data_IF_629476218542
#
_entry.id   IF_629476218542
#
_cell.length_a   1.000
_cell.length_b   1.000
_cell.length_c   1.000
_cell.angle_alpha   90.00
_cell.angle_beta   90.00
_cell.angle_gamma   90.00
#
_symmetry.space_group_name_H-M   'P 1'
#
loop_
_entity.id
_entity.type
_entity.pdbx_description
1 polymer ?
#
# COMPACT_ATOMS: atom_id res chain seq x y z
N UNK A 1 4.82 -10.82 21.36
CA UNK A 1 3.51 -11.12 21.20
C UNK A 1 3.61 -11.36 19.62
N UNK A 2 2.72 -12.01 19.20
CA UNK A 2 2.51 -11.79 17.44
C UNK A 2 1.73 -11.07 17.36
N UNK A 3 2.11 -9.92 16.59
CA UNK A 3 1.40 -8.70 16.54
C UNK A 3 -0.19 -8.55 15.51
N UNK A 4 -0.14 -10.03 14.43
CA UNK A 4 -0.83 -10.76 14.01
C UNK A 4 -2.09 -11.80 14.56
N UNK A 5 -1.66 -12.10 15.82
CA UNK A 5 -2.39 -13.26 16.30
C UNK A 5 -3.68 -12.56 16.71
N UNK A 6 -4.84 -13.61 16.27
CA UNK A 6 -5.96 -13.15 17.04
C UNK A 6 -5.99 -12.82 17.91
N UNK A 7 -6.48 -11.99 18.91
CA UNK A 7 -6.69 -11.56 20.29
C UNK A 7 -8.28 -11.28 20.83
N UNK A 8 -8.36 -11.76 21.85
CA UNK A 8 -9.47 -11.22 22.72
C UNK A 8 -10.07 -9.27 22.78
N UNK A 9 -10.19 -9.09 21.71
CA UNK A 9 -10.41 -7.69 21.19
C UNK A 9 -11.43 -7.52 19.92
N UNK A 10 -11.97 -6.04 19.74
CA UNK A 10 -13.12 -6.26 18.99
C UNK A 10 -12.78 -6.16 17.68
N UNK A 11 -13.37 -7.06 16.30
CA UNK A 11 -12.91 -7.41 15.19
C UNK A 11 -13.47 -6.28 14.56
N UNK A 12 -12.84 -6.12 13.52
CA UNK A 12 -13.64 -5.85 12.24
C UNK A 12 -14.09 -6.63 11.63
N UNK A 13 -14.46 -6.46 10.22
CA UNK A 13 -15.21 -7.12 8.62
C UNK A 13 -14.55 -7.25 8.25
N UNK A 14 -14.20 -8.42 7.02
CA UNK A 14 -13.64 -8.03 5.63
C UNK A 14 -14.75 -9.23 4.68
N UNK A 15 -15.16 -7.52 3.69
CA UNK A 15 -16.10 -7.97 3.22
C UNK A 15 -15.87 -7.96 1.39
N UNK A 16 -16.63 -8.98 0.90
CA UNK A 16 -15.70 -9.33 -0.85
C UNK A 16 -16.61 -8.58 -1.55
N UNK A 17 -16.20 -7.85 -2.68
CA UNK A 17 -17.05 -6.82 -3.36
C UNK A 17 -16.39 -7.09 -4.94
N UNK A 18 -17.54 -7.74 -5.52
CA UNK A 18 -17.26 -8.20 -7.06
C UNK A 18 -17.89 -6.66 -7.56
N UNK A 19 -17.16 -6.27 -8.76
CA UNK A 19 -17.37 -4.70 -9.83
C UNK A 19 -17.00 -5.45 -10.64
N UNK A 20 -17.84 -5.05 -12.11
CA UNK A 20 -17.26 -5.15 -13.62
C UNK A 20 -16.37 -3.94 -13.73
N UNK A 21 -14.91 -3.94 -14.20
CA UNK A 21 -14.41 -2.95 -15.19
C UNK A 21 -14.50 -2.52 -16.21
N UNK A 22 -14.67 -1.37 -16.53
CA UNK A 22 -14.74 -1.60 -17.92
C UNK A 22 -13.62 -1.24 -18.58
N UNK A 23 -12.87 -0.96 -17.84
CA UNK A 23 -11.40 -0.54 -18.31
C UNK A 23 -11.03 -1.93 -18.85
N UNK A 24 -11.04 -2.97 -17.97
CA UNK A 24 -10.50 -4.30 -18.32
C UNK A 24 -11.52 -5.27 -18.82
N UNK A 25 -12.75 -4.88 -18.91
CA UNK A 25 -14.10 -5.60 -20.15
C UNK A 25 -14.47 -6.72 -19.16
N UNK A 26 -14.26 -6.71 -17.92
CA UNK A 26 -14.09 -8.12 -16.91
C UNK A 26 -14.61 -8.03 -15.75
N UNK A 27 -15.40 -9.47 -14.94
CA UNK A 27 -15.30 -9.15 -13.49
C UNK A 27 -14.05 -8.90 -12.51
N UNK A 28 -13.67 -8.09 -11.63
CA UNK A 28 -13.10 -8.20 -10.46
C UNK A 28 -13.16 -8.08 -9.33
N UNK A 29 -12.58 -8.18 -8.52
CA UNK A 29 -13.22 -8.69 -6.75
C UNK A 29 -11.82 -7.54 -6.11
N UNK A 30 -12.57 -7.12 -5.34
CA UNK A 30 -11.70 -6.55 -4.06
C UNK A 30 -12.16 -6.88 -2.65
N UNK A 31 -11.37 -7.39 -1.98
CA UNK A 31 -11.96 -7.29 -0.13
C UNK A 31 -11.27 -6.05 0.44
N UNK A 32 -12.92 -5.63 1.42
CA UNK A 32 -12.48 -4.26 2.08
C UNK A 32 -12.54 -4.69 3.95
N UNK A 33 -11.76 -4.50 4.21
CA UNK A 33 -11.99 -4.62 6.06
C UNK A 33 -12.53 -3.44 6.80
N UNK A 34 -13.65 -3.41 6.95
CA UNK A 34 -14.38 -1.95 8.07
C UNK A 34 -14.07 -2.32 9.76
N UNK A 35 -13.54 -1.29 9.65
CA UNK A 35 -12.73 -1.29 11.27
C UNK A 35 -14.08 -1.48 12.60
N UNK A 36 -14.15 -2.42 13.67
CA UNK A 36 -14.97 -2.71 14.94
C UNK A 36 -15.83 -1.52 15.30
N UNK A 37 -17.22 -1.48 14.86
CA UNK A 37 -17.98 -0.55 15.03
C UNK A 37 -18.42 0.10 14.12
N UNK A 38 -17.83 -0.41 12.76
CA UNK A 38 -18.21 0.06 11.29
C UNK A 38 -19.85 0.12 11.45
N UNK A 39 -20.52 -1.33 11.30
CA UNK A 39 -21.79 -1.05 11.39
C UNK A 39 -22.68 -0.04 12.32
N UNK A 40 -22.35 -0.21 13.71
CA UNK A 40 -23.65 0.67 14.33
C UNK A 40 -22.93 2.07 14.82
N UNK A 41 -21.95 2.67 13.81
CA UNK A 41 -21.54 3.87 13.82
C UNK A 41 -21.70 4.72 12.38
N UNK A 42 -22.90 4.97 12.47
CA UNK A 42 -23.65 5.30 10.77
C UNK A 42 -23.28 6.47 10.45
N UNK A 43 -22.93 7.66 11.68
CA UNK A 43 -22.90 9.09 10.82
C UNK A 43 -21.02 9.09 11.04
N UNK A 44 -20.22 7.84 11.80
CA UNK A 44 -18.73 8.04 11.08
C UNK A 44 -18.19 7.88 9.85
N UNK A 45 -17.64 8.72 9.21
CA UNK A 45 -16.28 8.66 8.40
C UNK A 45 -15.00 8.10 8.34
N UNK A 46 -14.71 7.49 7.48
CA UNK A 46 -13.21 6.99 7.90
C UNK A 46 -12.11 7.31 7.03
N UNK A 47 -11.04 6.94 7.61
CA UNK A 47 -9.88 7.62 5.91
C UNK A 47 -9.73 6.10 5.30
N UNK A 48 -9.13 5.99 4.50
CA UNK A 48 -8.98 4.40 3.44
C UNK A 48 -7.28 4.62 3.53
N UNK A 49 -7.08 3.04 3.34
CA UNK A 49 -5.24 2.30 3.61
C UNK A 49 -5.86 1.54 1.70
N UNK A 50 -5.77 1.57 0.87
CA UNK A 50 -5.45 0.85 -0.70
C UNK A 50 -3.90 0.40 -0.53
N UNK A 51 -4.34 -0.96 -0.06
CA UNK A 51 -2.94 -1.99 0.15
C UNK A 51 -2.67 -3.42 -0.97
N UNK A 52 -1.47 -3.34 -1.85
CA UNK A 52 -1.13 -3.57 -2.60
C UNK A 52 -0.43 -5.18 -2.65
N UNK A 53 -0.78 -6.30 -3.31
CA UNK A 53 -0.16 -7.94 -2.83
C UNK A 53 0.84 -7.71 -3.99
N UNK A 54 1.94 -8.70 -3.80
CA UNK A 54 3.24 -8.94 -4.49
C UNK A 54 3.02 -9.50 -5.71
N UNK A 55 3.77 -10.15 -6.31
CA UNK A 55 3.58 -10.98 -7.77
C UNK A 55 3.64 -12.34 -7.51
N UNK A 56 2.40 -13.14 -7.91
CA UNK A 56 2.05 -14.55 -7.85
C UNK A 56 0.82 -14.49 -6.59
N UNK A 57 0.55 -13.33 -6.08
CA UNK A 57 -0.59 -13.14 -5.09
C UNK A 57 -1.53 -12.38 -5.62
N UNK A 58 -2.46 -12.56 -4.88
CA UNK A 58 -3.96 -11.88 -5.61
C UNK A 58 -4.25 -10.61 -4.12
N UNK A 59 -5.65 -10.06 -4.53
CA UNK A 59 -6.47 -9.47 -3.53
C UNK A 59 -6.68 -10.55 -2.26
N UNK A 60 -6.95 -11.94 -1.99
CA UNK A 60 -6.77 -12.41 -0.72
C UNK A 60 -5.48 -12.33 -0.07
N UNK A 61 -4.39 -12.00 -0.47
CA UNK A 61 -2.79 -12.74 -0.01
C UNK A 61 -2.98 -11.96 1.16
N UNK A 62 -3.50 -10.30 1.25
CA UNK A 62 -3.38 -9.44 3.07
C UNK A 62 -3.91 -9.99 3.90
N UNK A 63 -5.45 -10.61 3.31
CA UNK A 63 -6.61 -10.63 4.52
C UNK A 63 -5.91 -11.76 4.42
N UNK A 64 -5.46 -13.06 4.04
CA UNK A 64 -4.96 -15.06 4.18
C UNK A 64 -3.99 -14.96 5.12
N UNK A 65 -2.98 -14.14 4.35
CA UNK A 65 -1.68 -14.82 4.87
C UNK A 65 -1.26 -13.22 5.45
N UNK A 66 -1.33 -12.01 4.93
CA UNK A 66 -0.68 -10.87 5.59
C UNK A 66 -1.79 -10.70 7.12
N UNK A 67 -2.75 -10.59 7.38
CA UNK A 67 -3.31 -10.99 8.51
C UNK A 67 -4.00 -9.68 8.82
N UNK A 68 -3.82 -7.99 7.44
CA UNK A 68 -4.15 -6.91 7.87
C UNK A 68 -5.50 -6.79 8.72
N UNK A 69 -6.27 -7.60 8.50
CA UNK A 69 -7.25 -6.87 9.62
C UNK A 69 -7.20 -7.48 10.90
N UNK A 70 -6.52 -8.26 11.24
CA UNK A 70 -5.99 -8.59 12.81
C UNK A 70 -5.22 -7.53 12.83
N UNK A 71 -4.13 -7.37 12.16
CA UNK A 71 -3.08 -6.68 12.72
C UNK A 71 -3.72 -5.16 13.22
N UNK A 72 -4.91 -4.72 12.09
CA UNK A 72 -5.37 -3.60 12.41
C UNK A 72 -6.30 -3.05 13.70
N UNK A 73 -6.88 -4.11 13.90
CA UNK A 73 -7.70 -4.27 15.09
C UNK A 73 -6.96 -4.27 16.29
N UNK A 74 -5.67 -5.32 16.49
CA UNK A 74 -5.05 -5.12 17.60
C UNK A 74 -4.48 -3.70 17.75
N UNK A 75 -3.76 -3.34 16.85
CA UNK A 75 -3.66 -1.72 16.82
C UNK A 75 -4.35 -0.89 17.35
N UNK A 76 -6.08 -0.89 17.10
CA UNK A 76 -6.80 -0.02 17.71
C UNK A 76 -7.40 -0.17 18.98
N UNK A 77 -7.40 -1.64 19.12
CA UNK A 77 -7.70 -1.70 20.33
C UNK A 77 -6.56 -1.27 21.48
N UNK A 78 -5.67 -1.02 20.82
CA UNK A 78 -4.38 -1.01 21.47
C UNK A 78 -4.45 1.05 21.44
N UNK A 79 -5.08 1.54 21.25
CA UNK A 79 -4.78 2.83 20.64
C UNK A 79 -3.64 3.31 19.61
N UNK A 80 -2.77 2.62 18.89
CA UNK A 80 -2.01 2.84 18.42
C UNK A 80 -1.97 3.03 17.27
N UNK A 81 -3.26 2.63 16.23
CA UNK A 81 -3.92 2.94 15.26
C UNK A 81 -5.00 3.41 15.18
N UNK A 82 -5.57 4.51 13.59
CA UNK A 82 -6.59 5.60 13.96
C UNK A 82 -7.26 4.57 12.97
N UNK A 83 -8.69 3.92 13.32
CA UNK A 83 -10.07 3.23 12.76
C UNK A 83 -9.72 3.87 11.84
N UNK A 84 -9.71 2.57 10.53
CA UNK A 84 -9.66 3.20 8.63
C UNK A 84 -9.98 1.80 8.30
N UNK A 85 -10.50 2.42 6.90
CA UNK A 85 -10.89 1.09 5.90
C UNK A 85 -9.57 0.47 5.32
N UNK A 86 -9.41 -1.03 4.82
CA UNK A 86 -8.86 -1.28 4.24
C UNK A 86 -9.02 -2.09 2.49
N UNK A 87 -8.17 -1.65 1.62
CA UNK A 87 -9.21 -1.67 0.51
C UNK A 87 -8.03 -2.46 -0.50
N UNK A 88 -8.19 -3.91 -0.35
CA UNK A 88 -7.34 -4.40 -1.53
C UNK A 88 -7.92 -5.57 -2.52
N UNK A 89 -7.22 -4.79 -3.68
CA UNK A 89 -7.79 -5.13 -4.86
C UNK A 89 -6.50 -6.15 -5.72
N UNK A 90 -7.15 -6.60 -6.48
CA UNK A 90 -6.07 -7.71 -7.83
C UNK A 90 -4.99 -6.02 -8.39
N UNK A 91 -3.66 -6.49 -8.18
CA UNK A 91 -2.59 -5.36 -9.12
C UNK A 91 -2.54 -5.97 -10.66
N UNK A 92 -3.37 -7.68 -10.83
CA UNK A 92 -3.16 -8.00 -12.41
C UNK A 92 -4.37 -7.32 -12.82
N UNK A 93 -4.05 -6.31 -13.91
CA UNK A 93 -4.87 -5.55 -14.77
C UNK A 93 -4.10 -5.16 -15.83
N UNK A 94 -5.26 -5.96 -16.84
CA UNK A 94 -5.15 -5.65 -18.87
C UNK A 94 -5.86 -5.67 -19.56
N UNK A 95 -5.69 -4.74 -20.43
CA UNK A 95 -7.22 -4.47 -21.41
C UNK A 95 -7.33 -5.83 -22.19
N UNK A 96 -8.14 -6.07 -23.19
CA UNK A 96 -8.42 -7.05 -23.88
C UNK A 96 -7.53 -7.45 -24.62
N UNK A 97 -6.69 -6.26 -25.29
CA UNK A 97 -5.72 -5.61 -26.60
C UNK A 97 -4.61 -6.05 -26.02
N UNK A 98 -4.33 -6.24 -25.32
CA UNK A 98 -2.88 -6.56 -24.06
C UNK A 98 -2.94 -8.16 -23.29
N UNK A 99 -2.36 -8.77 -23.90
CA UNK A 99 -2.10 -10.15 -23.88
C UNK A 99 -0.84 -10.76 -23.09
N UNK A 100 -0.72 -9.64 -22.06
CA UNK A 100 0.61 -9.73 -21.30
C UNK A 100 0.52 -10.19 -19.89
N UNK A 101 -0.07 -11.20 -19.22
CA UNK A 101 -0.42 -11.27 -17.73
C UNK A 101 0.38 -10.66 -16.62
N UNK A 102 1.28 -10.24 -17.06
CA UNK A 102 2.30 -9.75 -15.72
C UNK A 102 2.69 -8.36 -15.95
N UNK A 103 2.42 -8.02 -17.36
CA UNK A 103 2.02 -6.50 -17.19
C UNK A 103 1.16 -6.07 -16.70
N UNK A 104 1.50 -5.32 -15.62
CA UNK A 104 -0.49 -4.71 -15.24
C UNK A 104 -0.04 -2.91 -15.51
N UNK A 105 0.12 -3.16 -16.81
CA UNK A 105 -0.14 -1.64 -17.52
C UNK A 105 -1.77 -0.64 -16.99
N UNK A 106 -2.37 -1.33 -16.74
CA UNK A 106 -4.00 -0.55 -16.10
C UNK A 106 -4.19 0.06 -15.30
N UNK A 107 -3.33 -1.01 -14.12
CA UNK A 107 -4.30 -1.03 -12.40
C UNK A 107 -3.92 0.38 -12.30
N UNK A 108 -3.12 1.09 -12.46
CA UNK A 108 -3.30 2.97 -12.00
C UNK A 108 -4.76 3.13 -12.56
N UNK A 109 -5.07 3.14 -13.49
CA UNK A 109 -6.18 3.49 -14.33
C UNK A 109 -8.12 2.85 -13.41
N UNK A 110 -7.73 1.51 -13.35
CA UNK A 110 -8.72 1.16 -12.36
C UNK A 110 -8.45 1.31 -11.54
N UNK A 111 -7.34 1.64 -10.31
CA UNK A 111 -7.71 2.11 -9.08
C UNK A 111 -8.28 3.66 -9.52
N UNK A 112 -7.16 4.18 -9.61
CA UNK A 112 -7.95 5.31 -9.55
C UNK A 112 -9.28 6.00 -10.39
N UNK A 113 -10.11 5.20 -11.38
CA UNK A 113 -11.00 5.93 -11.94
C UNK A 113 -12.24 4.84 -11.67
N UNK A 114 -11.72 4.13 -11.16
CA UNK A 114 -12.67 2.74 -10.58
C UNK A 114 -13.58 2.51 -9.56
N UNK A 115 -12.00 1.74 -8.46
CA UNK A 115 -12.05 1.61 -7.44
C UNK A 115 -12.01 2.54 -6.59
N UNK A 116 -11.17 3.63 -6.41
CA UNK A 116 -11.24 4.55 -5.74
C UNK A 116 -12.82 5.26 -5.48
N UNK A 117 -13.43 5.73 -6.64
CA UNK A 117 -14.85 5.99 -6.31
C UNK A 117 -15.94 5.20 -6.43
N UNK A 118 -15.89 3.50 -6.43
CA UNK A 118 -16.76 2.44 -6.04
C UNK A 118 -16.61 2.69 -4.24
N UNK A 119 -15.53 2.81 -4.12
CA UNK A 119 -15.30 2.92 -2.50
C UNK A 119 -15.79 4.07 -1.71
N UNK A 120 -15.45 5.03 -2.26
CA UNK A 120 -16.51 6.40 -1.46
C UNK A 120 -18.00 6.16 -2.00
N UNK A 121 -18.03 5.47 -2.96
CA UNK A 121 -19.84 5.62 -3.25
C UNK A 121 -20.55 4.57 -1.96
N UNK A 122 -19.98 3.16 -2.19
CA UNK A 122 -20.11 2.46 -0.99
C UNK A 122 -20.19 2.20 0.25
N UNK A 123 -19.15 3.01 0.58
CA UNK A 123 -18.15 2.75 2.17
C UNK A 123 -18.59 4.30 2.81
N UNK A 124 -18.72 4.47 3.87
CA UNK A 124 -18.56 5.79 5.09
C UNK A 124 -16.84 6.30 4.78
N UNK A 125 -16.41 6.95 3.73
CA UNK A 125 -15.21 7.18 3.57
C UNK A 125 -14.58 8.80 3.69
N UNK A 126 -13.74 9.07 4.09
CA UNK A 126 -13.50 10.39 4.14
C UNK A 126 -12.93 10.89 2.77
N UNK A 127 -13.20 11.72 1.56
CA UNK A 127 -12.65 11.45 0.53
C UNK A 127 -11.78 11.98 -0.38
N UNK A 128 -11.06 12.62 0.70
CA UNK A 128 -9.71 13.79 0.67
C UNK A 128 -8.67 13.00 0.61
N UNK A 129 -7.15 13.53 0.23
CA UNK A 129 -6.10 13.07 0.09
C UNK A 129 -5.12 13.06 1.33
N UNK A 130 -5.65 14.02 2.49
CA UNK A 130 -5.11 13.42 3.85
C UNK A 130 -5.67 12.68 4.26
N UNK A 131 -6.95 11.85 3.87
CA UNK A 131 -7.23 10.72 4.56
C UNK A 131 -7.17 9.73 3.41
N UNK A 132 -6.53 9.52 2.77
CA UNK A 132 -5.94 8.49 1.72
C UNK A 132 -4.79 8.12 2.06
N UNK A 133 -4.21 6.42 1.85
CA UNK A 133 -2.90 6.26 2.31
C UNK A 133 -2.94 4.96 1.18
N UNK A 134 -1.39 4.83 0.12
CA UNK A 134 -1.15 4.02 -0.16
C UNK A 134 -0.11 3.17 -0.45
N UNK A 135 0.10 1.94 0.19
CA UNK A 135 0.98 0.90 0.61
C UNK A 135 0.89 -0.60 -0.22
N UNK A 136 2.26 -1.10 -0.21
CA UNK A 136 1.81 -2.41 -1.36
C UNK A 136 3.19 -3.32 -0.86
N UNK A 137 3.54 -4.68 -1.26
CA UNK A 137 4.54 -5.17 -0.94
C UNK A 137 5.41 -5.92 -2.44
N UNK A 138 6.66 -5.98 -2.63
CA UNK A 138 6.99 -6.24 -4.05
C UNK A 138 6.77 -5.62 -5.19
N UNK A 139 5.84 -6.49 -5.63
CA UNK A 139 5.36 -5.65 -7.07
C UNK A 139 4.41 -4.02 -6.73
N UNK A 140 4.03 -5.05 -5.49
CA UNK A 140 2.55 -3.54 -4.98
C UNK A 140 3.26 -2.65 -4.94
N UNK A 141 4.75 -2.77 -4.04
CA UNK A 141 5.47 -1.53 -3.94
C UNK A 141 6.09 -0.41 -5.00
N UNK A 142 6.33 -1.43 -6.14
CA UNK A 142 6.31 -0.98 -7.21
C UNK A 142 5.38 0.15 -8.08
N UNK A 143 3.99 -0.96 -7.85
CA UNK A 143 2.77 0.07 -8.35
C UNK A 143 2.63 1.01 -7.97
N UNK A 144 2.19 0.70 -6.35
CA UNK A 144 1.45 2.13 -5.56
C UNK A 144 2.80 3.18 -5.34
N UNK A 145 4.02 3.21 -5.78
CA UNK A 145 5.11 3.95 -5.72
C UNK A 145 4.71 4.83 -7.24
N UNK A 146 4.33 4.16 -8.23
CA UNK A 146 4.07 5.06 -9.62
C UNK A 146 2.81 5.71 -9.42
N UNK A 147 2.15 5.19 -8.63
CA UNK A 147 0.76 5.76 -8.63
C UNK A 147 0.68 6.81 -7.53
N UNK A 148 1.17 6.73 -6.56
CA UNK A 148 1.69 7.85 -5.23
C UNK A 148 2.25 9.16 -6.33
N UNK A 149 3.20 8.70 -6.93
CA UNK A 149 4.04 9.97 -7.81
C UNK A 149 3.26 10.44 -8.90
N UNK A 150 2.54 9.62 -9.62
CA UNK A 150 1.58 9.93 -10.62
C UNK A 150 0.60 10.81 -10.01
N UNK A 151 -0.17 10.45 -8.97
CA UNK A 151 -1.47 10.89 -8.27
C UNK A 151 -1.21 12.06 -7.22
N UNK A 152 -0.33 12.95 -6.79
CA UNK A 152 -0.36 14.21 -5.91
C UNK A 152 -1.49 14.55 -5.27
N UNK A 153 -2.34 14.26 -5.38
CA UNK A 153 -3.68 15.07 -5.64
C UNK A 153 -4.23 13.85 -4.54
N UNK A 154 -4.13 13.03 -4.68
CA UNK A 154 -4.93 11.72 -4.14
C UNK A 154 -4.52 10.53 -3.04
N UNK A 155 -3.00 11.19 -2.46
CA UNK A 155 -2.70 9.98 -1.69
C UNK A 155 -1.60 11.04 -0.97
N UNK A 156 -1.69 11.31 0.54
CA UNK A 156 -0.73 12.37 1.78
C UNK A 156 -0.01 11.16 2.11
N UNK A 157 -0.23 9.99 2.04
CA UNK A 157 0.81 8.77 2.34
C UNK A 157 0.67 7.39 1.91
N UNK A 158 2.84 7.10 1.74
CA UNK A 158 2.40 6.04 0.93
C UNK A 158 3.77 4.69 1.60
N UNK A 159 3.47 3.76 1.53
CA UNK A 159 4.43 2.89 1.96
C UNK A 159 5.01 2.13 0.87
N UNK A 160 6.40 1.44 1.38
CA UNK A 160 6.67 0.45 0.40
C UNK A 160 7.42 -0.76 1.26
N UNK A 161 7.43 -2.21 0.75
CA UNK A 161 7.85 -3.20 1.70
C UNK A 161 8.49 -4.16 0.78
N UNK A 162 9.98 -4.74 0.61
CA UNK A 162 10.34 -5.28 -0.41
C UNK A 162 10.52 -4.74 -1.43
N UNK A 163 10.32 -3.56 -2.04
CA UNK A 163 10.43 -3.17 -3.06
C UNK A 163 10.52 -1.41 -3.72
N UNK A 164 10.39 -1.09 -4.69
CA UNK A 164 10.59 0.08 -5.06
C UNK A 164 10.68 0.16 -6.68
N UNK A 165 10.16 1.32 -7.10
CA UNK A 165 10.10 1.05 -8.83
C UNK A 165 11.59 0.94 -9.69
N UNK A 166 12.64 1.02 -8.98
CA UNK A 166 13.76 0.39 -10.02
C UNK A 166 13.88 -1.00 -9.87
N UNK A 167 13.04 -1.81 -9.31
CA UNK A 167 13.74 -2.80 -9.79
C UNK A 167 13.52 -3.77 -10.97
N UNK A 168 14.94 -4.55 -11.20
CA UNK A 168 15.67 -4.98 -10.59
C UNK A 168 16.92 -4.44 -10.30
N UNK A 169 17.10 -2.82 -10.43
CA UNK A 169 18.57 -2.30 -10.81
C UNK A 169 18.81 -1.88 -9.05
N UNK A 170 20.09 -2.35 -8.73
CA UNK A 170 20.69 -2.00 -8.18
C UNK A 170 21.78 -0.49 -8.07
N UNK A 171 21.24 0.12 -9.18
CA UNK A 171 22.55 1.11 -9.86
C UNK A 171 21.97 2.29 -8.90
N UNK A 172 23.25 3.28 -8.97
CA UNK A 172 22.78 4.67 -8.40
C UNK A 172 21.66 5.38 -9.11
N UNK A 173 20.42 5.93 -8.52
CA UNK A 173 19.50 6.38 -9.09
C UNK A 173 20.00 7.89 -9.49
N UNK A 174 19.32 8.50 -10.43
CA UNK A 174 19.00 9.57 -10.53
C UNK A 174 17.89 9.88 -10.53
N UNK A 175 17.77 11.25 -9.52
CA UNK A 175 16.44 12.08 -9.15
C UNK A 175 15.70 12.78 -10.37
N UNK A 176 16.57 13.42 -11.11
CA UNK A 176 16.68 13.69 -12.47
C UNK A 176 15.32 13.23 -13.57
N UNK A 177 16.13 11.78 -13.15
CA UNK A 177 15.48 11.07 -14.61
C UNK A 177 14.43 10.11 -13.71
N UNK A 178 14.77 9.41 -12.72
CA UNK A 178 13.93 8.14 -11.80
C UNK A 178 12.39 8.57 -11.80
N UNK A 179 11.83 7.77 -12.86
CA UNK A 179 10.09 8.53 -12.87
C UNK A 179 9.97 9.56 -13.14
N UNK A 180 10.63 9.69 -14.23
CA UNK A 180 10.17 10.96 -14.94
C UNK A 180 11.04 12.57 -14.37
N UNK A 181 11.79 12.25 -13.76
CA UNK A 181 12.53 13.55 -12.92
C UNK A 181 11.62 13.58 -11.62
N UNK A 182 10.06 12.59 -10.95
CA UNK A 182 9.48 13.13 -10.20
C UNK A 182 10.09 13.08 -8.76
N UNK A 183 11.32 12.92 -8.28
CA UNK A 183 11.91 12.92 -7.56
C UNK A 183 13.28 14.19 -7.08
N UNK A 184 13.55 14.89 -8.20
CA UNK A 184 13.89 15.99 -8.34
C UNK A 184 13.79 17.30 -7.29
N UNK A 185 12.51 17.44 -6.86
CA UNK A 185 12.13 18.35 -5.75
C UNK A 185 12.03 17.51 -4.59
N UNK A 186 13.30 17.22 -3.80
CA UNK A 186 12.72 16.74 -2.22
C UNK A 186 11.77 18.03 -1.67
N UNK A 187 11.51 19.23 -1.67
CA UNK A 187 10.79 19.66 -0.62
C UNK A 187 9.16 19.78 -1.09
N UNK A 188 9.12 19.40 -2.54
CA UNK A 188 7.86 19.31 -3.06
C UNK A 188 7.39 17.84 -2.51
N UNK A 189 8.52 16.88 -2.65
CA UNK A 189 8.41 15.28 -2.12
C UNK A 189 7.54 15.76 -0.74
N UNK A 190 8.41 16.06 0.58
CA UNK A 190 8.43 16.25 1.65
C UNK A 190 6.94 17.13 2.17
N UNK A 191 5.98 18.25 0.81
CA UNK A 191 5.12 18.60 1.22
C UNK A 191 3.94 17.52 0.90
N UNK A 192 4.26 17.29 -0.12
CA UNK A 192 3.28 15.80 -0.71
C UNK A 192 2.78 15.00 0.48
N UNK A 193 4.01 14.29 0.76
CA UNK A 193 3.90 12.78 1.63
C UNK A 193 3.63 13.73 3.22
N UNK A 194 2.98 13.36 4.14
CA UNK A 194 3.01 13.20 5.63
C UNK A 194 3.22 12.19 6.28
N UNK A 195 3.36 10.61 5.49
CA UNK A 195 4.38 9.68 5.65
C UNK A 195 4.94 9.23 4.75
N UNK A 196 6.35 8.90 4.22
CA UNK A 196 7.09 8.47 3.39
C UNK A 196 7.67 6.95 3.81
N UNK A 197 7.20 6.08 3.55
CA UNK A 197 7.67 4.37 4.58
C UNK A 197 8.25 3.73 3.46
N UNK A 198 9.27 2.88 4.04
CA UNK A 198 9.98 2.20 3.50
C UNK A 198 10.31 0.59 4.60
N UNK A 199 10.11 -0.34 4.18
CA UNK A 199 10.35 -1.30 4.81
C UNK A 199 10.74 -2.57 4.10
N UNK A 200 12.08 -3.53 4.89
CA UNK A 200 13.06 -4.38 4.46
C UNK A 200 12.91 -5.61 5.42
N UNK A 201 12.95 -6.69 5.20
CA UNK A 201 14.26 -7.56 5.82
C UNK A 201 15.51 -7.35 5.77
N UNK A 202 16.15 -7.92 7.13
CA UNK A 202 17.61 -8.22 7.10
C UNK A 202 17.69 -8.92 6.08
N UNK A 203 17.18 -10.26 5.99
CA UNK A 203 17.50 -11.57 5.27
C UNK A 203 17.09 -11.46 3.70
N UNK A 204 16.77 -10.72 3.66
CA UNK A 204 16.75 -10.62 2.11
C UNK A 204 16.99 -10.82 1.32
N UNK A 205 16.91 -11.86 -0.24
CA UNK A 205 17.85 -12.52 -1.00
C UNK A 205 18.17 -10.98 -2.00
N UNK A 206 19.00 -10.67 -2.87
CA UNK A 206 19.55 -9.90 -3.73
C UNK A 206 18.24 -10.36 -4.58
N UNK A 207 17.87 -9.15 -5.75
CA UNK A 207 18.22 -7.71 -5.54
C UNK A 207 17.94 -6.95 -4.70
N UNK A 208 16.67 -7.25 -3.97
CA UNK A 208 15.84 -6.34 -3.06
C UNK A 208 16.57 -5.63 -1.86
N UNK A 209 17.92 -5.46 -1.39
CA UNK A 209 18.44 -4.86 -0.68
C UNK A 209 18.98 -3.50 -1.32
N UNK A 210 20.27 -4.03 -2.18
CA UNK A 210 20.27 -3.47 -3.00
C UNK A 210 19.65 -2.47 -3.89
N UNK A 211 18.16 -2.73 -4.42
CA UNK A 211 17.12 -1.47 -4.96
C UNK A 211 17.05 -0.80 -3.99
N UNK A 212 16.46 -1.21 -2.79
CA UNK A 212 16.38 -0.35 -1.58
C UNK A 212 16.89 0.37 -0.92
N UNK A 213 18.41 0.17 -0.78
CA UNK A 213 19.72 0.56 -0.64
C UNK A 213 19.77 2.33 -1.68
N UNK A 214 19.46 1.61 -2.92
CA UNK A 214 20.29 2.73 -4.16
C UNK A 214 18.75 3.64 -3.82
N UNK A 215 17.47 3.20 -3.69
CA UNK A 215 16.55 4.40 -3.62
C UNK A 215 16.50 5.05 -2.41
N UNK A 216 16.96 4.58 -1.46
CA UNK A 216 17.23 5.44 0.07
C UNK A 216 18.24 6.62 -0.13
N UNK A 217 19.44 5.91 -1.22
CA UNK A 217 20.30 7.00 -1.34
C UNK A 217 20.10 8.14 -1.79
N UNK A 218 19.16 8.06 -3.20
CA UNK A 218 18.79 9.01 -4.30
C UNK A 218 17.81 9.68 -3.03
N UNK A 219 16.75 9.26 -1.72
CA UNK A 219 15.87 9.83 -1.43
C UNK A 219 17.30 11.15 -0.37
N UNK A 220 18.28 10.56 0.44
CA UNK A 220 18.94 11.05 1.16
C UNK A 220 19.42 12.21 0.38
N UNK A 221 20.21 11.88 -0.51
CA UNK A 221 20.60 12.87 -1.79
C UNK A 221 19.59 14.06 -1.86
N UNK A 222 18.65 14.06 -2.01
CA UNK A 222 17.35 15.05 -2.23
C UNK A 222 16.71 15.73 -1.06
N UNK A 223 17.20 15.20 0.03
CA UNK A 223 16.89 15.41 1.53
C UNK A 223 15.14 15.15 1.50
N UNK A 224 14.67 14.38 1.31
CA UNK A 224 13.49 13.53 1.21
C UNK A 224 13.64 12.42 2.84
N UNK A 225 12.46 12.83 3.29
CA UNK A 225 11.86 12.69 4.97
C UNK A 225 11.51 11.34 4.49
N UNK A 226 12.00 10.60 5.21
CA UNK A 226 11.51 9.17 5.08
C UNK A 226 11.62 8.13 6.17
N UNK A 227 10.42 7.19 6.91
CA UNK A 227 10.87 6.03 7.60
C UNK A 227 11.31 5.14 7.29
N UNK A 228 12.36 4.12 7.45
CA UNK A 228 12.85 3.45 7.08
C UNK A 228 13.04 2.10 8.54
N UNK A 229 12.45 0.85 8.13
CA UNK A 229 11.83 0.30 9.12
C UNK A 229 13.05 -1.55 8.33
N UNK A 230 13.67 -2.27 9.30
CA UNK A 230 14.55 -3.26 9.18
C UNK A 230 13.39 -4.56 9.94
N UNK A 231 13.13 -5.36 9.04
CA UNK A 231 12.44 -6.14 10.16
C UNK A 231 13.52 -7.39 10.24
N UNK A 232 13.77 -7.75 11.35
CA UNK A 232 15.27 -8.28 11.78
C UNK A 232 14.79 -9.84 11.45
N UNK A 233 15.95 -10.69 10.73
CA UNK A 233 15.91 -11.91 10.66
C UNK A 233 14.97 -12.43 9.92
N UNK A 234 14.31 -11.43 9.11
CA UNK A 234 12.71 -12.00 7.63
C UNK A 234 13.81 -11.71 6.83
N UNK A 235 13.07 -12.51 5.60
CA UNK A 235 13.57 -12.88 4.26
C UNK A 235 12.55 -12.20 3.59
N UNK A 236 12.15 -12.26 2.04
CA UNK A 236 11.29 -11.59 1.05
C UNK A 236 10.47 -12.70 1.73
N UNK A 237 9.50 -12.33 2.62
CA UNK A 237 8.23 -13.16 3.08
C UNK A 237 7.53 -12.31 3.77
N UNK A 238 6.24 -13.10 4.32
CA UNK A 238 5.13 -12.50 4.93
C UNK A 238 5.01 -11.77 5.88
N UNK A 239 6.03 -12.56 6.91
CA UNK A 239 6.51 -12.32 8.34
C UNK A 239 7.32 -10.49 8.03
N UNK A 240 7.99 -10.21 7.16
CA UNK A 240 8.69 -9.13 6.79
C UNK A 240 7.37 -8.36 6.89
N UNK A 241 6.44 -8.45 5.89
CA UNK A 241 5.55 -7.65 5.14
C UNK A 241 4.62 -7.44 6.39
N UNK A 242 3.91 -8.32 7.21
CA UNK A 242 3.10 -8.09 8.40
C UNK A 242 3.64 -7.01 9.35
N UNK A 243 5.04 -7.04 9.68
CA UNK A 243 6.12 -6.62 10.33
C UNK A 243 5.80 -4.74 10.23
N UNK A 244 6.59 -4.34 8.91
CA UNK A 244 6.08 -3.42 8.01
C UNK A 244 4.77 -2.57 7.90
N UNK A 245 3.85 -3.57 8.08
CA UNK A 245 2.12 -3.27 7.93
C UNK A 245 1.86 -2.60 9.42
N UNK A 246 2.52 -3.62 10.54
CA UNK A 246 2.17 -2.53 11.77
C UNK A 246 2.79 -1.32 11.93
N UNK A 247 3.83 -1.68 11.66
CA UNK A 247 4.62 -0.33 11.61
C UNK A 247 4.16 0.52 11.13
N UNK A 248 3.68 0.67 9.94
CA UNK A 248 3.16 1.97 8.68
C UNK A 248 1.90 2.28 9.18
N UNK A 249 1.14 1.02 9.97
CA UNK A 249 -0.26 1.35 10.22
C UNK A 249 -0.45 2.32 11.46
N UNK A 250 0.69 2.94 12.13
CA UNK A 250 0.37 3.23 13.49
C UNK A 250 0.98 5.02 13.42
N UNK A 251 1.55 5.01 11.37
CA UNK A 251 1.96 6.08 11.21
C UNK A 251 0.88 6.90 10.37
N UNK A 252 -0.22 6.14 10.38
CA UNK A 252 -1.31 6.67 9.08
C UNK A 252 -2.64 7.25 9.94
N UNK A 253 -2.83 8.82 9.16
CA UNK A 253 -3.85 9.89 9.97
C UNK A 253 -3.94 10.40 11.08
N UNK A 254 -2.82 10.08 11.86
CA UNK A 254 -2.70 10.88 13.01
C UNK A 254 -2.49 12.83 12.99
#
# INVERSE_FOLDING_TARGET
MVDYALKDVPHGLVSELNYYSKITQSWRRCFVYTPAGYEVNTERCYPVLYLQHGSFEDETGWGSQGKANLILDNLIAAKKAVPMLIVMDNGYATRPSEQTPFQTTVFEEVLMQEVIPMIDEKFRTLPNRESRAIAGLSMGANQTMRIAMNHPEAFAYYGGFSGTSNYPSTEPLDADTFLGGKFKDGKAINRQFKSFFLGLGTSEPAPFPGVVKAFRQMLDKQGIKYTYYESPETAHEWLTWRRALHQYAQLLFQ
#
